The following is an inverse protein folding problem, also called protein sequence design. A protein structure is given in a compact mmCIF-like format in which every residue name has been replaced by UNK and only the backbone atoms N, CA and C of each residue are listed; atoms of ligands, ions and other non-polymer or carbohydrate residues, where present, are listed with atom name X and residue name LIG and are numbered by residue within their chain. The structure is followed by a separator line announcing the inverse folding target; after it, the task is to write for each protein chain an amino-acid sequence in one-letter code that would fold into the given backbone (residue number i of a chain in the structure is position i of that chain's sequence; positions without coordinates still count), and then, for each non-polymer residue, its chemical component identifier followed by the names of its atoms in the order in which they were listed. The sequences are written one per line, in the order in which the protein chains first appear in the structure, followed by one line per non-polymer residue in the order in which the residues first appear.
data_IF_835918704527
#
_entry.id   IF_835918704527
#
_cell.length_a   1.000
_cell.length_b   1.000
_cell.length_c   1.000
_cell.angle_alpha   90.00
_cell.angle_beta   90.00
_cell.angle_gamma   90.00
#
_symmetry.space_group_name_H-M   'P 1'
#
loop_
_entity.id
_entity.type
_entity.pdbx_description
1 polymer ?
#
# COMPACT_ATOMS: atom_id res chain seq x y z
N UNK A 1 9.33 5.65 -25.09
CA UNK A 1 10.12 4.57 -24.39
C UNK A 1 9.79 4.39 -22.55
N UNK A 2 9.65 3.54 -22.17
CA UNK A 2 9.54 3.14 -20.82
C UNK A 2 10.68 3.23 -19.95
N UNK A 3 11.16 4.74 -19.65
CA UNK A 3 11.38 4.85 -18.60
C UNK A 3 12.34 4.21 -17.38
N UNK A 4 10.60 3.23 -16.75
CA UNK A 4 10.61 3.02 -15.30
C UNK A 4 10.96 0.96 -15.86
N UNK A 5 10.04 0.82 -16.67
CA UNK A 5 9.99 -0.74 -17.72
C UNK A 5 11.98 -1.15 -17.20
N UNK A 6 12.75 -0.30 -18.06
CA UNK A 6 14.19 -0.46 -18.42
C UNK A 6 14.86 -0.38 -17.18
N UNK A 7 14.54 0.21 -15.88
CA UNK A 7 15.41 0.62 -15.13
C UNK A 7 15.45 -0.61 -14.34
N UNK A 8 16.49 -1.54 -13.72
CA UNK A 8 16.76 -2.84 -13.49
C UNK A 8 16.83 -2.65 -11.79
N UNK A 9 16.06 -3.40 -11.04
CA UNK A 9 15.73 -3.83 -9.55
C UNK A 9 17.20 -4.22 -8.99
N UNK A 10 17.46 -3.58 -8.14
CA UNK A 10 18.47 -4.05 -7.27
C UNK A 10 18.32 -5.14 -6.17
N UNK A 11 18.42 -6.84 -6.05
CA UNK A 11 17.46 -7.24 -5.21
C UNK A 11 18.68 -7.08 -3.61
N UNK A 12 18.18 -6.56 -2.65
CA UNK A 12 18.79 -6.36 -1.37
C UNK A 12 19.82 -7.42 -0.62
N UNK A 13 20.36 -7.55 0.35
CA UNK A 13 20.59 -8.90 1.19
C UNK A 13 19.74 -9.69 1.65
N UNK A 14 19.62 -10.67 1.87
CA UNK A 14 18.30 -11.58 1.99
C UNK A 14 16.69 -11.72 2.12
N UNK A 15 17.05 -11.21 0.41
CA UNK A 15 15.52 -11.04 -0.13
C UNK A 15 16.49 -12.19 -1.07
N UNK A 16 15.41 -12.89 -1.95
CA UNK A 16 15.37 -14.07 -2.69
C UNK A 16 14.20 -13.63 -3.74
N UNK A 17 14.52 -13.92 -5.26
CA UNK A 17 13.90 -13.88 -6.28
C UNK A 17 14.21 -15.03 -7.10
N UNK A 18 12.81 -15.53 -7.39
CA UNK A 18 12.83 -16.78 -8.29
C UNK A 18 11.75 -16.50 -9.17
N UNK A 19 11.99 -17.40 -10.37
CA UNK A 19 11.09 -17.00 -11.01
C UNK A 19 10.85 -18.71 -11.81
N UNK A 20 9.40 -19.27 -11.43
CA UNK A 20 9.03 -20.31 -11.81
C UNK A 20 8.00 -20.17 -13.68
N UNK A 21 7.51 -21.62 -13.40
CA UNK A 21 6.53 -21.90 -14.34
C UNK A 21 5.80 -20.43 -14.69
N UNK A 22 5.16 -20.51 -15.54
CA UNK A 22 4.16 -19.61 -16.04
C UNK A 22 4.41 -18.29 -15.75
N UNK A 23 5.53 -17.74 -15.85
CA UNK A 23 6.24 -16.62 -14.61
C UNK A 23 5.64 -16.41 -14.02
N UNK A 24 5.95 -16.80 -13.55
CA UNK A 24 5.14 -17.25 -11.29
C UNK A 24 6.80 -16.33 -10.75
N UNK A 25 6.33 -14.93 -10.28
CA UNK A 25 7.46 -14.94 -9.28
C UNK A 25 7.10 -14.66 -7.79
N UNK A 26 8.58 -15.25 -7.33
CA UNK A 26 8.13 -15.78 -5.89
C UNK A 26 9.48 -15.29 -5.20
N UNK A 27 8.95 -13.95 -4.62
CA UNK A 27 9.80 -12.94 -3.58
C UNK A 27 9.85 -13.03 -2.04
N UNK A 28 10.70 -14.16 -1.71
CA UNK A 28 11.30 -13.87 -0.21
C UNK A 28 12.28 -13.16 0.26
N UNK A 29 11.91 -12.82 1.43
CA UNK A 29 12.60 -12.22 2.36
C UNK A 29 11.97 -12.21 4.17
N UNK A 30 12.76 -11.36 4.77
CA UNK A 30 13.02 -11.36 5.87
C UNK A 30 11.73 -10.97 6.73
N UNK A 31 10.63 -10.29 5.80
CA UNK A 31 8.98 -9.69 6.41
C UNK A 31 7.79 -11.02 5.69
N UNK A 32 8.57 -11.41 4.87
CA UNK A 32 7.21 -12.30 4.56
C UNK A 32 7.87 -13.09 2.80
N UNK A 33 7.07 -13.67 2.31
CA UNK A 33 7.10 -14.22 0.94
C UNK A 33 5.74 -13.56 -0.04
N UNK A 34 5.65 -13.06 -0.90
CA UNK A 34 5.01 -12.46 -2.05
C UNK A 34 5.25 -13.46 -3.23
N UNK A 35 4.23 -13.53 -4.08
CA UNK A 35 3.84 -14.21 -5.32
C UNK A 35 3.06 -13.64 -6.39
N UNK A 36 3.16 -13.22 -7.59
CA UNK A 36 2.88 -12.17 -8.62
C UNK A 36 3.25 -12.98 -9.73
N UNK A 37 2.37 -14.01 -10.72
CA UNK A 37 2.44 -13.96 -11.89
C UNK A 37 2.41 -12.57 -13.21
N UNK A 38 3.98 -12.76 -13.49
CA UNK A 38 3.66 -11.48 -14.84
C UNK A 38 3.05 -11.73 -16.23
N UNK A 39 2.53 -11.48 -16.63
CA UNK A 39 2.07 -11.18 -18.10
C UNK A 39 3.06 -12.04 -18.98
N UNK A 40 2.18 -13.50 -19.58
CA UNK A 40 3.09 -13.99 -20.29
C UNK A 40 4.20 -13.32 -21.50
N UNK A 41 3.80 -11.82 -21.63
CA UNK A 41 4.51 -11.38 -22.91
C UNK A 41 5.81 -10.74 -22.58
N UNK A 42 5.66 -10.64 -20.92
CA UNK A 42 6.83 -10.26 -20.26
C UNK A 42 8.16 -11.76 -20.30
N UNK A 43 8.86 -10.87 -20.17
CA UNK A 43 10.46 -11.91 -19.73
C UNK A 43 10.84 -11.18 -18.54
N UNK A 44 11.23 -11.87 -17.29
CA UNK A 44 11.78 -11.48 -16.47
C UNK A 44 13.63 -12.34 -16.06
N UNK A 45 14.52 -11.57 -16.31
CA UNK A 45 15.61 -12.07 -15.37
C UNK A 45 15.96 -11.77 -14.57
N UNK A 46 16.53 -12.61 -13.86
CA UNK A 46 17.15 -12.58 -12.08
C UNK A 46 19.00 -12.57 -12.58
N UNK A 47 19.88 -11.82 -12.75
CA UNK A 47 21.06 -12.00 -12.66
C UNK A 47 21.72 -11.73 -11.09
N UNK A 48 21.84 -12.58 -10.16
CA UNK A 48 22.69 -12.56 -9.04
C UNK A 48 21.32 -11.59 -8.52
N UNK A 49 22.16 -10.09 -8.06
CA UNK A 49 21.50 -9.28 -6.99
C UNK A 49 20.88 -8.39 -7.85
N UNK A 50 20.77 -8.48 -9.43
CA UNK A 50 19.78 -7.52 -10.08
C UNK A 50 18.89 -8.13 -10.81
N UNK A 51 17.47 -7.68 -10.94
CA UNK A 51 16.42 -8.11 -11.59
C UNK A 51 16.22 -7.25 -12.99
N UNK A 52 16.09 -7.44 -14.08
CA UNK A 52 15.30 -6.87 -14.84
C UNK A 52 14.19 -7.56 -15.42
N UNK A 53 12.99 -6.46 -16.41
CA UNK A 53 12.28 -7.15 -17.33
C UNK A 53 12.28 -6.34 -18.77
N UNK A 54 12.24 -7.74 -19.32
CA UNK A 54 12.52 -7.19 -20.70
C UNK A 54 11.10 -7.71 -21.45
N UNK A 55 10.47 -6.67 -22.56
CA UNK A 55 9.57 -7.07 -23.50
C UNK A 55 9.80 -7.70 -24.96
N UNK A 56 8.85 -8.30 -25.73
CA UNK A 56 8.96 -8.76 -27.35
C UNK A 56 8.70 -7.28 -28.01
N UNK A 57 8.22 -6.52 -27.86
CA UNK A 57 7.74 -5.05 -28.68
C UNK A 57 7.88 -4.16 -27.89
N UNK A 58 7.23 -2.82 -29.34
CA UNK A 58 7.49 -1.09 -28.82
C UNK A 58 5.57 -1.17 -29.06
N UNK A 59 4.80 -1.90 -28.73
CA UNK A 59 3.39 -2.14 -28.79
C UNK A 59 3.31 -1.31 -27.64
N UNK A 60 1.73 -0.55 -27.79
CA UNK A 60 1.29 0.37 -26.21
C UNK A 60 1.38 -0.14 -25.04
N UNK A 61 0.43 -1.57 -25.68
CA UNK A 61 0.48 -2.96 -24.57
C UNK A 61 1.28 -3.10 -23.55
N UNK A 62 2.66 -3.82 -24.64
CA UNK A 62 3.64 -4.01 -23.93
C UNK A 62 4.54 -3.12 -22.77
N UNK A 63 4.84 -1.78 -23.95
CA UNK A 63 5.29 -0.38 -22.84
C UNK A 63 4.53 -0.28 -21.49
N UNK A 64 2.61 -0.90 -21.26
CA UNK A 64 2.50 -0.58 -20.57
C UNK A 64 2.67 -1.53 -19.09
N UNK A 65 2.80 -2.94 -20.04
CA UNK A 65 2.98 -4.11 -18.97
C UNK A 65 4.02 -4.34 -18.84
N UNK A 66 5.10 -3.86 -19.38
CA UNK A 66 6.42 -3.65 -18.98
C UNK A 66 6.72 -2.91 -17.60
N UNK A 67 6.48 -1.15 -17.98
CA UNK A 67 6.40 -0.56 -16.77
C UNK A 67 5.55 -0.66 -15.39
N UNK A 68 4.52 -1.78 -15.37
CA UNK A 68 3.64 -2.11 -14.39
C UNK A 68 4.83 -3.48 -14.03
N UNK A 69 4.91 -4.79 -14.54
CA UNK A 69 5.38 -5.55 -14.48
C UNK A 69 6.48 -5.69 -13.31
N UNK A 70 7.77 -4.08 -14.07
CA UNK A 70 9.09 -4.18 -13.15
C UNK A 70 8.27 -3.23 -11.71
N UNK A 71 7.23 -2.59 -11.90
CA UNK A 71 7.30 -1.54 -10.87
C UNK A 71 6.34 -2.84 -10.08
N UNK A 72 6.00 -3.77 -10.27
CA UNK A 72 4.86 -4.90 -9.28
C UNK A 72 6.45 -5.47 -8.38
N UNK A 73 7.50 -5.95 -9.23
CA UNK A 73 8.36 -6.81 -8.53
C UNK A 73 9.40 -6.10 -7.84
N UNK A 74 9.34 -4.74 -7.99
CA UNK A 74 10.25 -3.72 -7.23
C UNK A 74 9.01 -3.13 -5.97
N UNK A 75 8.13 -3.35 -5.97
CA UNK A 75 7.12 -3.14 -4.55
C UNK A 75 7.16 -4.61 -3.83
N UNK A 76 7.52 -5.61 -4.36
CA UNK A 76 7.47 -6.78 -3.97
C UNK A 76 8.71 -6.94 -2.92
N UNK A 77 9.94 -6.70 -3.85
CA UNK A 77 11.38 -6.79 -3.27
C UNK A 77 11.26 -5.47 -1.83
N UNK A 78 10.77 -4.07 -2.02
CA UNK A 78 10.56 -3.10 -0.85
C UNK A 78 10.01 -3.64 0.01
N UNK A 79 8.79 -4.62 -0.10
CA UNK A 79 7.95 -4.99 0.61
C UNK A 79 8.17 -5.70 1.73
N UNK A 80 8.80 -7.06 0.82
CA UNK A 80 9.47 -8.17 2.18
C UNK A 80 10.89 -7.56 2.64
N UNK A 81 11.64 -6.40 2.43
CA UNK A 81 12.57 -6.31 2.66
C UNK A 81 12.28 -5.34 3.73
N UNK A 82 11.76 -3.92 3.66
CA UNK A 82 11.23 -2.71 4.32
C UNK A 82 10.30 -2.83 4.95
N UNK A 83 9.03 -3.29 4.11
CA UNK A 83 7.92 -3.11 4.47
C UNK A 83 7.15 -1.74 3.97
N UNK A 84 5.87 -1.99 3.90
CA UNK A 84 5.52 -0.37 4.02
C UNK A 84 4.36 -0.31 4.70
N UNK A 85 3.80 1.20 5.45
CA UNK A 85 3.45 1.83 6.18
C UNK A 85 2.28 2.68 5.37
N UNK A 86 1.48 2.97 5.46
CA UNK A 86 0.46 4.26 5.60
C UNK A 86 -0.16 4.82 7.24
N UNK A 87 0.20 6.17 7.44
CA UNK A 87 0.04 6.99 8.36
C UNK A 87 -1.50 7.78 8.09
N UNK A 88 -2.81 7.44 8.71
CA UNK A 88 -3.53 8.09 8.84
C UNK A 88 -3.98 8.81 10.20
N UNK A 89 -4.60 10.04 10.01
CA UNK A 89 -4.86 11.42 11.00
C UNK A 89 -6.23 11.27 11.41
N UNK A 90 -6.97 11.23 12.32
CA UNK A 90 -8.21 11.15 12.63
C UNK A 90 -8.79 12.69 13.30
N UNK A 91 -9.50 13.50 12.57
CA UNK A 91 -9.88 14.89 13.12
C UNK A 91 -11.57 14.92 13.45
N UNK A 92 -11.54 15.58 14.50
CA UNK A 92 -12.89 15.59 15.41
C UNK A 92 -13.11 15.37 16.47
N UNK A 93 -14.20 16.14 17.32
CA UNK A 93 -14.47 16.36 18.51
C UNK A 93 -14.66 14.70 19.01
N UNK A 94 -14.41 13.89 19.98
CA UNK A 94 -14.86 12.94 20.13
C UNK A 94 -14.64 11.52 19.65
N UNK A 95 -13.66 11.69 18.30
CA UNK A 95 -13.48 10.65 17.44
C UNK A 95 -11.72 10.17 18.10
N UNK A 96 -11.98 8.77 17.84
CA UNK A 96 -10.52 8.12 18.36
C UNK A 96 -10.45 6.26 18.12
N UNK A 97 -9.61 6.15 17.70
CA UNK A 97 -8.87 5.27 17.33
C UNK A 97 -8.28 3.85 18.66
N UNK A 98 -8.55 3.08 19.16
CA UNK A 98 -7.52 1.90 19.82
C UNK A 98 -7.16 0.87 19.49
N UNK A 99 -5.67 0.30 19.68
CA UNK A 99 -5.89 -0.84 19.65
C UNK A 99 -5.91 -2.00 20.67
N UNK A 100 -7.07 -3.07 20.49
CA UNK A 100 -7.38 -4.20 21.33
C UNK A 100 -6.96 -5.34 20.72
N UNK A 101 -5.39 -5.56 21.17
CA UNK A 101 -5.00 -6.74 21.09
C UNK A 101 -4.71 -6.96 19.60
N UNK A 102 -5.58 -7.20 18.55
CA UNK A 102 -4.65 -7.63 17.06
C UNK A 102 -6.49 -7.42 16.67
N UNK A 103 -7.02 -6.15 17.37
CA UNK A 103 -7.89 -5.10 16.34
C UNK A 103 -7.94 -4.01 16.73
N UNK A 104 -7.98 -3.49 15.71
CA UNK A 104 -8.15 -2.12 15.63
C UNK A 104 -9.86 -1.79 15.61
N UNK A 105 -9.80 -0.59 16.52
CA UNK A 105 -11.00 0.09 17.26
C UNK A 105 -11.21 1.34 16.78
N UNK A 106 -11.95 2.01 16.00
CA UNK A 106 -12.65 3.11 15.61
C UNK A 106 -13.60 3.68 16.02
N UNK A 107 -14.20 4.56 16.79
CA UNK A 107 -15.01 5.64 17.42
C UNK A 107 -14.92 6.82 16.57
N UNK A 108 -15.74 6.78 15.37
CA UNK A 108 -16.07 8.33 13.97
C UNK A 108 -17.22 8.46 14.44
N UNK A 109 -17.79 8.94 15.20
CA UNK A 109 -19.07 9.85 15.71
C UNK A 109 -20.29 8.63 15.15
N UNK A 110 -20.10 7.16 15.15
CA UNK A 110 -21.16 6.02 14.50
C UNK A 110 -22.02 5.58 15.66
N UNK A 111 -22.87 5.22 15.38
CA UNK A 111 -24.01 4.59 16.92
C UNK A 111 -23.04 3.34 17.53
N UNK A 112 -22.14 2.73 16.46
CA UNK A 112 -21.39 1.66 17.17
C UNK A 112 -19.50 1.84 16.60
N UNK A 113 -18.99 1.29 17.06
CA UNK A 113 -17.32 1.35 16.76
C UNK A 113 -17.46 0.26 15.58
N UNK A 114 -16.10 0.79 14.78
CA UNK A 114 -15.77 0.12 13.81
C UNK A 114 -14.94 -0.31 13.79
N UNK A 115 -14.74 -2.16 14.04
CA UNK A 115 -13.17 -2.77 14.16
C UNK A 115 -12.89 -3.54 12.37
N UNK A 116 -11.61 -3.24 12.80
CA UNK A 116 -10.57 -3.72 11.54
C UNK A 116 -9.52 -4.93 12.45
N UNK A 117 -9.11 -6.34 12.11
CA UNK A 117 -8.75 -7.13 12.50
C UNK A 117 -7.47 -7.25 11.72
N UNK A 118 -6.16 -7.31 12.55
CA UNK A 118 -5.10 -8.00 11.49
C UNK A 118 -5.20 -9.45 10.99
N UNK A 119 -4.32 -9.54 10.17
CA UNK A 119 -3.91 -10.57 9.59
C UNK A 119 -2.12 -11.12 10.01
N UNK A 120 -2.00 -11.75 8.88
CA UNK A 120 -0.36 -12.48 8.28
C UNK A 120 0.09 -11.30 7.46
N UNK A 121 -0.44 -10.71 6.87
CA UNK A 121 -0.24 -9.61 5.78
C UNK A 121 -0.38 -8.45 6.72
N UNK A 122 -1.11 -7.72 8.04
CA UNK A 122 -1.23 -6.25 8.44
C UNK A 122 -1.55 -6.19 9.39
N UNK A 123 -0.84 -4.99 9.83
CA UNK A 123 -0.70 -4.83 11.33
C UNK A 123 -0.68 -3.61 11.60
N UNK A 124 -1.45 -3.04 12.51
CA UNK A 124 -2.02 -1.79 13.01
C UNK A 124 -0.94 -1.40 14.08
N UNK A 125 -0.84 0.24 14.54
CA UNK A 125 -0.29 0.42 15.00
C UNK A 125 -1.04 2.20 15.60
N UNK A 126 -0.94 2.06 16.47
CA UNK A 126 -1.81 3.75 17.21
C UNK A 126 -1.11 4.21 18.35
N UNK A 127 0.08 4.94 17.87
CA UNK A 127 0.71 5.74 18.89
C UNK A 127 0.23 6.53 19.98
N UNK A 128 -1.21 6.87 19.31
CA UNK A 128 -1.91 8.08 19.93
C UNK A 128 -3.76 7.71 19.28
N UNK A 129 -4.65 8.35 19.86
CA UNK A 129 -6.03 8.44 19.50
C UNK A 129 -6.20 8.82 18.61
N UNK A 130 -5.65 9.50 18.12
CA UNK A 130 -5.57 10.19 16.92
C UNK A 130 -4.55 10.00 15.47
N UNK A 131 -3.80 8.96 15.36
CA UNK A 131 -3.29 8.46 14.66
C UNK A 131 -2.88 7.41 14.64
N UNK A 132 -3.55 6.63 12.74
CA UNK A 132 -3.55 5.17 12.97
C UNK A 132 -2.15 4.82 11.67
N UNK A 133 -1.10 3.89 11.80
CA UNK A 133 -0.55 3.45 11.15
C UNK A 133 -0.93 2.18 10.60
N UNK A 134 -0.89 2.18 9.46
CA UNK A 134 -1.38 0.57 9.00
C UNK A 134 -0.11 0.38 8.34
N UNK A 135 0.64 -1.10 8.73
CA UNK A 135 1.78 -1.60 8.04
C UNK A 135 1.28 -3.10 7.47
N UNK A 136 1.83 -3.09 6.44
CA UNK A 136 1.80 -4.38 5.80
C UNK A 136 3.25 -4.13 4.45
N UNK A 137 3.60 -6.16 4.59
CA UNK A 137 4.99 -6.26 3.24
C UNK A 137 4.57 -6.40 2.43
N UNK A 138 3.11 -6.13 1.80
CA UNK A 138 2.05 -5.62 0.52
C UNK A 138 1.88 -4.45 0.32
N UNK A 139 2.31 -3.78 -0.57
CA UNK A 139 1.57 -2.43 -0.84
C UNK A 139 0.57 -2.52 -1.27
N UNK A 140 -0.07 -3.17 -1.60
CA UNK A 140 -1.42 -3.54 -2.49
C UNK A 140 -3.07 -3.37 -1.44
N UNK A 141 -2.54 -4.08 -0.62
CA UNK A 141 -3.12 -4.49 0.79
C UNK A 141 -3.43 -3.65 1.80
N UNK A 142 -2.07 -3.28 1.91
CA UNK A 142 -1.52 -1.91 2.95
C UNK A 142 -2.41 -0.46 2.22
N UNK A 143 -2.75 -0.10 1.35
CA UNK A 143 -3.24 0.71 0.67
C UNK A 143 -4.43 0.57 0.74
N UNK A 144 -5.21 -0.88 -0.03
CA UNK A 144 -6.34 -1.29 0.72
C UNK A 144 -7.14 -0.64 1.17
N UNK A 145 -6.57 -1.55 2.77
CA UNK A 145 -6.73 -1.21 4.09
C UNK A 145 -6.91 0.43 4.27
N UNK A 146 -5.85 0.93 4.51
CA UNK A 146 -6.13 2.38 4.61
C UNK A 146 -7.15 3.29 4.05
N UNK A 147 -7.38 2.70 2.66
CA UNK A 147 -8.45 3.75 1.98
C UNK A 147 -9.60 3.39 2.28
N UNK A 148 -9.89 1.89 2.97
CA UNK A 148 -11.25 1.28 3.68
C UNK A 148 -11.23 2.19 5.06
N UNK A 149 -10.31 2.13 6.09
CA UNK A 149 -10.74 2.82 7.25
C UNK A 149 -10.82 4.65 6.44
N UNK A 150 -10.30 5.15 5.77
CA UNK A 150 -10.57 6.16 5.48
C UNK A 150 -11.94 6.67 5.10
N UNK A 151 -12.73 5.88 4.04
CA UNK A 151 -14.11 5.69 3.81
C UNK A 151 -14.86 5.56 4.53
N UNK A 152 -14.43 4.81 6.31
CA UNK A 152 -15.23 4.84 6.95
C UNK A 152 -16.07 6.20 7.41
N UNK A 153 -14.92 6.67 7.39
CA UNK A 153 -15.62 8.73 8.09
C UNK A 153 -14.67 9.40 7.14
N UNK A 154 -15.10 9.96 5.59
CA UNK A 154 -14.18 10.93 5.00
C UNK A 154 -14.32 12.36 5.52
N UNK A 155 -13.25 12.93 5.67
CA UNK A 155 -12.86 14.28 5.92
C UNK A 155 -13.95 15.56 5.11
N UNK A 156 -14.97 16.07 5.94
CA UNK A 156 -15.83 16.86 5.03
C UNK A 156 -15.23 18.12 4.97
N UNK A 157 -16.02 19.32 4.42
CA UNK A 157 -14.86 19.63 3.55
C UNK A 157 -15.48 21.09 4.31
N UNK A 158 -15.99 21.31 5.75
CA UNK A 158 -15.85 23.04 6.22
C UNK A 158 -14.86 22.93 7.43
N UNK A 159 -14.92 21.84 8.70
CA UNK A 159 -13.53 21.73 9.37
C UNK A 159 -12.60 20.48 9.15
N UNK A 160 -13.25 19.94 8.21
CA UNK A 160 -11.94 18.82 8.12
C UNK A 160 -12.54 17.45 8.64
N UNK A 161 -13.70 17.49 9.79
CA UNK A 161 -13.98 16.11 10.49
C UNK A 161 -13.90 14.87 9.85
N UNK A 162 -12.79 14.13 10.34
CA UNK A 162 -12.91 12.57 9.70
C UNK A 162 -11.75 12.14 10.03
N UNK A 163 -11.30 10.71 8.90
CA UNK A 163 -9.65 10.16 8.57
C UNK A 163 -9.59 10.53 7.26
N UNK A 164 -7.99 11.12 7.47
CA UNK A 164 -7.45 11.67 6.09
C UNK A 164 -5.89 10.66 6.21
N UNK A 165 -5.58 11.03 5.35
CA UNK A 165 -4.34 10.38 5.00
C UNK A 165 -3.17 11.53 5.81
N UNK A 166 -2.12 10.91 6.34
CA UNK A 166 -0.66 12.44 6.54
C UNK A 166 -0.53 13.03 5.68
N UNK A 167 -0.83 14.44 5.82
CA UNK A 167 -0.37 15.49 4.70
C UNK A 167 -1.27 15.93 3.64
N UNK A 168 -2.56 15.21 4.06
CA UNK A 168 -3.64 15.19 3.20
C UNK A 168 -4.25 16.55 3.50
N UNK A 169 -4.40 17.64 1.81
CA UNK A 169 -4.84 18.43 1.76
C UNK A 169 -6.39 18.16 1.84
N UNK A 170 -7.34 18.79 2.78
CA UNK A 170 -8.46 18.79 2.00
C UNK A 170 -9.14 20.39 1.78
N UNK A 171 -9.77 20.41 0.70
CA UNK A 171 -9.96 21.67 0.12
C UNK A 171 -11.80 22.17 0.62
N UNK A 172 -11.10 23.39 1.64
CA UNK A 172 -12.30 23.60 2.75
C UNK A 172 -13.03 24.89 1.53
N UNK A 173 -14.89 24.31 2.13
CA UNK A 173 -15.72 25.55 1.70
C UNK A 173 -15.67 26.27 2.73
N UNK A 174 -16.03 27.66 2.75
CA UNK A 174 -17.15 28.54 3.36
C UNK A 174 -18.31 28.03 3.83
N UNK A 175 -18.60 28.06 5.15
CA UNK A 175 -20.07 28.05 5.56
C UNK A 175 -20.71 28.86 4.97
N UNK A 176 -22.38 28.74 5.28
CA UNK A 176 -23.19 29.97 4.95
C UNK A 176 -23.00 30.69 6.12
N UNK A 177 -22.73 31.89 5.53
CA UNK A 177 -22.51 32.75 6.91
C UNK A 177 -23.82 33.16 7.03
N UNK A 178 -25.20 32.98 8.29
CA UNK A 178 -25.96 33.38 8.68
C UNK A 178 -25.90 35.09 8.38
N UNK A 179 -27.17 35.33 7.74
CA UNK A 179 -27.71 36.91 7.47
C UNK A 179 -28.27 37.08 9.16
#
# INVERSE_FOLDING_TARGET
MSRIGRAPITVPAGVTVTVGEENLITVKGPKGTLTHTAPAKMTVNVDGAVVTVTRPDDEADSRALHGLTRTLINNMIVGVSAGFQKKLEIVGVGYRAAKEGKKLVLNLGHSHPIYFEESDLISFDVPDANTIIVKSYDKQVCGQIAAEIRSKRPPEPYHGKGVKYEGEHIRRKAGKTGK
#
